data_IF_974081587114
#
_entry.id   IF_974081587114
#
_cell.length_a   1.000
_cell.length_b   1.000
_cell.length_c   1.000
_cell.angle_alpha   90.00
_cell.angle_beta   90.00
_cell.angle_gamma   90.00
#
_symmetry.space_group_name_H-M   'P 1'
#
loop_
_entity.id
_entity.type
_entity.pdbx_description
1 polymer ?
#
# COMPACT_ATOMS: atom_id res chain seq x y z
N UNK A 1 24.21 -59.79 -17.58
CA UNK A 1 24.83 -58.69 -17.71
C UNK A 1 24.29 -58.03 -17.09
N UNK A 2 24.92 -57.48 -15.70
CA UNK A 2 23.88 -55.96 -15.56
C UNK A 2 24.52 -54.97 -16.67
N UNK A 3 23.39 -54.56 -16.28
CA UNK A 3 23.34 -52.90 -17.48
C UNK A 3 23.70 -51.63 -16.91
N UNK A 4 24.43 -51.96 -16.24
CA UNK A 4 24.81 -50.97 -15.58
C UNK A 4 26.34 -50.90 -14.79
N UNK A 5 27.26 -49.98 -14.71
CA UNK A 5 28.63 -50.37 -13.95
C UNK A 5 28.40 -50.06 -12.73
N UNK A 6 29.69 -50.63 -11.93
CA UNK A 6 29.93 -50.50 -10.45
C UNK A 6 30.14 -48.89 -10.24
N UNK A 7 30.09 -48.44 -11.18
CA UNK A 7 29.97 -46.58 -9.98
C UNK A 7 28.58 -46.11 -10.60
N UNK A 8 27.78 -46.84 -11.48
CA UNK A 8 26.77 -45.88 -11.93
C UNK A 8 25.68 -46.76 -10.81
N UNK A 9 25.75 -47.95 -10.30
CA UNK A 9 25.35 -48.70 -9.05
C UNK A 9 25.60 -47.77 -8.24
N UNK A 10 26.62 -47.60 -8.16
CA UNK A 10 26.97 -46.98 -5.97
C UNK A 10 26.48 -45.19 -6.31
N UNK A 11 26.61 -45.07 -7.31
CA UNK A 11 25.52 -43.23 -6.86
C UNK A 11 24.07 -43.42 -7.33
N UNK A 12 23.98 -44.23 -7.72
CA UNK A 12 21.90 -44.22 -7.89
C UNK A 12 21.93 -44.32 -6.59
N UNK A 13 22.53 -45.88 -5.82
CA UNK A 13 22.27 -46.15 -4.29
C UNK A 13 22.57 -45.51 -3.93
N UNK A 14 23.63 -44.35 -3.41
CA UNK A 14 24.27 -43.59 -2.41
C UNK A 14 23.39 -42.11 -2.72
N UNK A 15 22.66 -42.10 -4.08
CA UNK A 15 21.67 -40.70 -3.97
C UNK A 15 20.50 -40.97 -3.68
N UNK A 16 19.74 -42.18 -3.81
CA UNK A 16 18.28 -43.12 -3.15
C UNK A 16 18.46 -42.97 -1.54
N UNK A 17 19.73 -43.38 -1.36
CA UNK A 17 19.75 -43.56 0.36
C UNK A 17 20.10 -42.08 0.93
N UNK A 18 20.65 -40.79 0.33
CA UNK A 18 20.68 -39.60 1.00
C UNK A 18 19.00 -39.13 0.42
N UNK A 19 17.91 -39.35 -0.21
CA UNK A 19 17.06 -39.14 -0.27
C UNK A 19 16.23 -39.21 0.32
N UNK A 20 16.08 -40.85 1.03
CA UNK A 20 15.42 -41.59 1.71
C UNK A 20 15.96 -40.78 3.16
N UNK A 21 17.17 -40.77 3.48
CA UNK A 21 17.65 -40.53 4.76
C UNK A 21 17.26 -39.03 5.12
N UNK A 22 16.81 -37.81 4.06
CA UNK A 22 16.17 -37.00 4.04
C UNK A 22 14.87 -36.72 4.19
N UNK A 23 14.19 -37.57 3.78
CA UNK A 23 12.58 -37.36 3.89
C UNK A 23 12.18 -37.87 5.01
N UNK A 24 13.30 -39.12 5.51
CA UNK A 24 12.33 -39.89 6.71
C UNK A 24 13.26 -39.66 8.35
N UNK A 25 14.12 -39.53 7.84
CA UNK A 25 15.24 -39.32 9.58
C UNK A 25 15.47 -38.05 9.29
N UNK A 26 15.70 -37.06 8.71
CA UNK A 26 16.06 -35.67 9.27
C UNK A 26 14.58 -34.62 9.61
N UNK A 27 14.51 -34.27 10.62
CA UNK A 27 13.82 -33.42 10.54
C UNK A 27 13.89 -31.76 10.02
N UNK A 28 13.16 -32.20 8.68
CA UNK A 28 13.60 -31.11 7.49
C UNK A 28 12.29 -29.86 7.68
N UNK A 29 11.17 -30.44 8.67
CA UNK A 29 9.98 -29.11 8.57
C UNK A 29 10.57 -28.84 10.39
N UNK A 30 10.52 -27.86 10.25
CA UNK A 30 10.38 -27.14 11.84
C UNK A 30 9.05 -26.37 11.99
N UNK A 31 8.47 -26.30 13.16
CA UNK A 31 7.05 -25.99 13.22
C UNK A 31 7.55 -24.42 14.76
N UNK A 32 6.84 -23.42 15.43
CA UNK A 32 7.07 -23.34 16.33
C UNK A 32 5.28 -22.64 16.12
N UNK A 33 4.79 -23.01 17.07
CA UNK A 33 3.36 -23.17 18.17
C UNK A 33 3.46 -21.81 18.41
N UNK A 34 2.61 -20.87 17.99
CA UNK A 34 1.85 -19.85 18.81
C UNK A 34 0.28 -19.57 19.06
N UNK A 35 0.96 -19.44 20.44
CA UNK A 35 -0.93 -19.87 21.07
C UNK A 35 -1.41 -18.60 21.46
N UNK A 36 -0.98 -17.39 21.34
CA UNK A 36 -1.40 -16.20 21.01
C UNK A 36 -2.28 -15.67 20.27
N UNK A 37 -3.28 -15.30 20.35
CA UNK A 37 -4.60 -15.14 18.88
C UNK A 37 -4.36 -13.72 18.43
N UNK A 38 -3.11 -12.84 19.05
CA UNK A 38 -2.79 -11.62 18.99
C UNK A 38 -2.46 -11.49 17.10
N UNK A 39 -3.08 -10.91 16.53
CA UNK A 39 -3.15 -10.86 15.31
C UNK A 39 -1.69 -9.88 14.45
N UNK A 40 -1.46 -8.71 15.33
CA UNK A 40 -0.01 -8.31 15.37
C UNK A 40 0.86 -9.18 15.25
N UNK A 41 0.74 -10.03 16.49
CA UNK A 41 2.27 -10.32 16.47
C UNK A 41 2.35 -11.53 15.93
N UNK A 42 0.97 -12.63 15.13
CA UNK A 42 1.48 -13.73 14.51
C UNK A 42 2.07 -12.71 13.33
N UNK A 43 1.80 -11.88 13.09
CA UNK A 43 2.11 -11.27 11.52
C UNK A 43 3.33 -10.55 11.53
N UNK A 44 4.29 -10.31 12.86
CA UNK A 44 5.16 -9.75 12.85
C UNK A 44 5.91 -11.62 12.65
N UNK A 45 5.91 -12.77 13.36
CA UNK A 45 6.54 -13.79 13.75
C UNK A 45 6.30 -14.49 12.50
N UNK A 46 5.31 -14.15 11.26
CA UNK A 46 5.25 -14.53 10.03
C UNK A 46 6.16 -13.86 8.82
N UNK A 47 6.28 -12.66 9.12
CA UNK A 47 7.19 -11.35 8.05
C UNK A 47 8.77 -12.07 8.56
N UNK A 48 8.81 -12.06 9.89
CA UNK A 48 10.48 -12.35 10.47
C UNK A 48 10.91 -13.79 9.51
N UNK A 49 9.83 -15.10 9.92
CA UNK A 49 10.32 -16.58 9.39
C UNK A 49 9.78 -16.35 7.65
N UNK A 50 9.86 -15.28 6.91
CA UNK A 50 9.66 -14.65 5.53
C UNK A 50 10.46 -13.79 5.28
N UNK A 51 11.39 -13.38 5.63
CA UNK A 51 12.65 -12.77 5.78
C UNK A 51 13.39 -13.72 5.02
N UNK A 52 14.28 -14.84 5.20
CA UNK A 52 14.94 -15.43 4.27
C UNK A 52 14.93 -15.92 3.23
N UNK A 53 14.01 -15.76 2.43
CA UNK A 53 13.18 -15.64 1.38
C UNK A 53 12.53 -14.62 0.46
N UNK A 54 11.68 -14.77 -0.30
CA UNK A 54 10.70 -13.68 -0.72
C UNK A 54 10.65 -12.69 0.59
N UNK A 55 10.79 -11.70 0.65
CA UNK A 55 10.31 -10.70 1.59
C UNK A 55 8.87 -10.56 1.30
N UNK A 56 8.42 -11.26 2.02
CA UNK A 56 6.73 -10.43 1.80
C UNK A 56 6.43 -9.15 2.75
N UNK A 57 6.16 -8.10 1.94
CA UNK A 57 6.20 -6.74 2.67
C UNK A 57 5.14 -6.88 3.65
N UNK A 58 5.12 -5.61 4.36
CA UNK A 58 3.66 -5.90 5.42
C UNK A 58 2.47 -5.47 4.68
N UNK A 59 2.57 -4.50 3.43
CA UNK A 59 1.49 -4.64 2.57
C UNK A 59 1.13 -5.40 1.80
N UNK A 60 1.74 -6.02 1.31
CA UNK A 60 1.23 -7.55 1.18
C UNK A 60 0.24 -8.26 1.47
N UNK A 61 0.81 -8.44 3.04
CA UNK A 61 -0.08 -9.30 4.33
C UNK A 61 -1.16 -8.30 4.52
N UNK A 62 -1.58 -7.02 4.68
CA UNK A 62 -2.28 -5.64 4.42
C UNK A 62 -3.29 -6.43 3.35
N UNK A 63 -2.80 -6.09 2.32
CA UNK A 63 -3.64 -6.27 1.14
C UNK A 63 -4.46 -7.98 1.04
N UNK A 64 -3.65 -8.83 1.88
CA UNK A 64 -4.12 -10.04 1.58
C UNK A 64 -5.67 -10.16 2.60
N UNK A 65 -5.27 -9.27 3.64
CA UNK A 65 -6.30 -9.37 4.93
C UNK A 65 -7.53 -8.26 3.86
N UNK A 66 -7.50 -7.66 3.22
CA UNK A 66 -8.58 -6.90 2.37
C UNK A 66 -9.19 -7.50 1.38
N UNK A 67 -8.41 -8.41 0.51
CA UNK A 67 -8.63 -9.00 -0.66
C UNK A 67 -9.50 -10.47 0.21
N UNK A 68 -9.40 -11.13 1.41
CA UNK A 68 -10.55 -12.31 1.81
C UNK A 68 -11.43 -11.25 2.52
N UNK A 69 -11.46 -9.92 2.87
CA UNK A 69 -12.93 -9.63 3.56
C UNK A 69 -13.79 -8.62 2.38
N UNK A 70 -13.16 -7.93 1.61
CA UNK A 70 -13.97 -7.40 0.30
C UNK A 70 -15.15 -8.43 -0.15
N UNK A 71 -16.08 -8.05 -0.92
CA UNK A 71 -16.69 -8.67 -1.40
C UNK A 71 -17.31 -8.96 -2.84
N UNK A 72 -17.36 -7.38 -3.22
CA UNK A 72 -17.94 -7.11 -4.50
C UNK A 72 -16.80 -7.18 -5.48
N UNK A 73 -15.43 -6.72 -5.32
CA UNK A 73 -14.68 -6.68 -5.84
C UNK A 73 -13.24 -7.14 -5.59
N UNK A 74 -12.70 -7.91 -6.29
CA UNK A 74 -11.23 -8.31 -5.55
C UNK A 74 -10.24 -7.17 -5.46
N UNK A 75 -10.01 -7.00 -4.28
CA UNK A 75 -9.03 -6.04 -3.63
C UNK A 75 -7.61 -6.16 -4.37
N UNK A 76 -7.15 -7.36 -4.53
CA UNK A 76 -5.93 -7.36 -4.69
C UNK A 76 -5.92 -6.95 -6.14
N UNK A 77 -6.85 -7.17 -7.77
CA UNK A 77 -6.49 -7.04 -8.58
C UNK A 77 -6.62 -5.38 -8.78
N UNK A 78 -8.07 -5.04 -8.13
CA UNK A 78 -8.47 -3.27 -8.31
C UNK A 78 -7.20 -2.52 -7.98
N UNK A 79 -6.49 -2.76 -6.34
CA UNK A 79 -5.28 -2.07 -6.13
C UNK A 79 -4.19 -2.11 -6.73
N UNK A 80 -3.99 -3.70 -7.02
CA UNK A 80 -3.26 -3.35 -8.73
C UNK A 80 -3.07 -2.49 -9.88
N UNK A 81 -4.18 -3.12 -10.25
CA UNK A 81 -5.07 -2.07 -11.92
C UNK A 81 -4.45 -0.41 -11.33
N UNK A 82 -4.87 -0.44 -9.85
CA UNK A 82 -5.17 1.56 -9.90
C UNK A 82 -3.59 1.65 -9.40
N UNK A 83 -3.08 1.28 -9.06
CA UNK A 83 -1.48 1.28 -8.94
C UNK A 83 -0.77 1.18 -10.56
N UNK A 84 -0.83 0.86 -11.21
CA UNK A 84 -0.53 0.97 -12.51
C UNK A 84 -1.09 2.17 -13.22
N UNK A 85 -2.39 2.68 -12.71
CA UNK A 85 -3.32 3.32 -13.54
C UNK A 85 -2.65 4.91 -13.02
N UNK A 86 -1.96 4.71 -12.11
CA UNK A 86 -2.01 6.25 -11.06
C UNK A 86 -0.46 6.92 -11.97
N UNK A 87 0.45 5.29 -12.06
CA UNK A 87 1.82 5.38 -12.37
C UNK A 87 1.90 5.83 -13.68
N UNK A 88 1.30 5.50 -14.84
CA UNK A 88 0.56 6.15 -16.19
C UNK A 88 0.33 7.33 -16.12
N UNK A 89 0.04 8.42 -15.45
CA UNK A 89 -0.10 9.54 -15.07
C UNK A 89 0.49 10.71 -16.02
N UNK A 90 0.68 11.37 -16.79
CA UNK A 90 1.45 12.35 -17.22
C UNK A 90 3.19 11.49 -18.02
N UNK A 91 4.07 11.92 -16.99
CA UNK A 91 4.97 11.36 -17.40
C UNK A 91 6.01 10.23 -16.41
N UNK A 92 5.04 10.21 -15.77
CA UNK A 92 4.74 9.04 -14.70
C UNK A 92 5.06 8.80 -13.85
N UNK A 93 5.16 7.95 -12.78
CA UNK A 93 5.14 8.04 -11.11
C UNK A 93 5.98 6.97 -10.41
N UNK A 94 6.29 6.62 -9.70
CA UNK A 94 6.62 5.44 -8.59
C UNK A 94 5.64 4.98 -7.23
N UNK A 95 4.65 5.55 -7.65
CA UNK A 95 3.38 5.04 -6.79
C UNK A 95 3.37 3.39 -6.38
N UNK A 96 2.98 2.91 -5.13
CA UNK A 96 3.41 1.67 -4.49
C UNK A 96 1.97 1.20 -3.80
N UNK A 97 1.91 -0.37 -3.70
CA UNK A 97 0.29 -0.26 -2.56
C UNK A 97 0.15 -0.34 -1.55
N UNK A 98 1.47 0.50 -0.48
CA UNK A 98 1.57 1.00 0.54
C UNK A 98 0.92 2.69 0.36
N UNK A 99 1.09 3.39 -0.73
CA UNK A 99 0.74 4.29 -0.61
C UNK A 99 -0.67 4.29 -0.81
N UNK A 100 -1.30 3.68 -1.69
CA UNK A 100 -3.14 3.48 -1.89
C UNK A 100 -3.73 2.93 -0.85
N UNK A 101 -3.15 1.94 -0.05
CA UNK A 101 -4.14 1.48 1.27
C UNK A 101 -4.00 2.35 2.01
N UNK A 102 -2.64 2.85 2.45
CA UNK A 102 -2.52 4.50 3.43
C UNK A 102 -3.53 5.46 2.54
N UNK A 103 -3.85 5.44 1.62
CA UNK A 103 -4.55 6.70 1.37
C UNK A 103 -6.08 6.26 1.53
N UNK A 104 -6.52 4.80 1.68
CA UNK A 104 -7.78 4.21 1.88
C UNK A 104 -8.03 4.54 3.57
N UNK A 105 -7.01 4.34 3.90
CA UNK A 105 -7.20 4.64 5.48
C UNK A 105 -7.44 6.21 6.14
N UNK A 106 -7.01 7.03 5.49
CA UNK A 106 -6.98 8.57 5.56
C UNK A 106 -8.59 8.68 4.73
N UNK A 107 -8.94 8.35 3.96
CA UNK A 107 -9.43 9.00 2.94
C UNK A 107 -11.36 8.57 2.92
N UNK A 108 -11.38 7.37 4.02
CA UNK A 108 -12.51 6.82 4.81
C UNK A 108 -12.92 7.24 5.95
N UNK A 109 -11.99 7.95 6.48
CA UNK A 109 -11.67 9.29 7.61
C UNK A 109 -12.07 8.24 9.10
N UNK A 110 -11.06 7.34 9.27
CA UNK A 110 -11.05 6.35 10.34
C UNK A 110 -10.72 7.10 11.49
N UNK A 111 -10.50 6.61 12.76
CA UNK A 111 -9.82 8.02 13.70
C UNK A 111 -8.44 7.17 13.94
N UNK A 112 -8.59 6.02 13.62
CA UNK A 112 -7.32 5.84 13.54
C UNK A 112 -6.69 5.11 12.07
N UNK A 113 -5.96 6.09 11.90
CA UNK A 113 -5.28 6.13 10.63
C UNK A 113 -3.66 5.08 10.57
N UNK A 114 -3.38 5.03 11.28
CA UNK A 114 -1.86 4.17 11.51
C UNK A 114 -2.53 3.06 10.57
N UNK A 115 -0.55 2.69 9.87
CA UNK A 115 -0.80 1.88 8.74
C UNK A 115 -0.43 0.56 9.75
N UNK A 116 -1.41 0.14 10.63
CA UNK A 116 -1.45 -1.51 11.31
C UNK A 116 -2.56 -2.02 10.78
N UNK A 117 -2.06 -3.22 11.21
CA UNK A 117 -3.61 -4.65 10.90
C UNK A 117 -4.77 -3.95 11.77
N UNK A 118 -4.92 -3.91 12.95
CA UNK A 118 -5.84 -3.40 13.94
C UNK A 118 -7.01 -2.25 13.33
N UNK A 119 -6.14 -2.04 12.09
CA UNK A 119 -7.14 -1.14 11.06
C UNK A 119 -7.54 -1.56 9.83
N UNK A 120 -7.11 -2.75 9.64
CA UNK A 120 -8.14 -3.52 8.53
C UNK A 120 -8.65 -4.83 9.02
N UNK A 121 -9.55 -4.01 9.94
CA UNK A 121 -10.68 -4.59 10.26
C UNK A 121 -11.68 -5.09 9.06
N UNK A 122 -12.61 -6.23 9.24
CA UNK A 122 -13.58 -6.42 8.55
C UNK A 122 -14.70 -5.19 7.79
N UNK A 123 -15.11 -4.38 9.31
CA UNK A 123 -15.79 -3.22 9.18
C UNK A 123 -15.36 -2.12 8.60
N UNK A 124 -14.37 -1.82 8.50
CA UNK A 124 -12.87 -0.89 7.79
C UNK A 124 -12.97 -1.00 6.46
N UNK A 125 -12.91 -2.72 6.07
CA UNK A 125 -12.47 -3.02 4.75
C UNK A 125 -13.76 -2.87 3.72
N UNK A 126 -15.14 -3.48 4.60
CA UNK A 126 -16.39 -3.43 3.52
C UNK A 126 -16.90 -1.54 3.42
N UNK A 127 -16.21 -0.46 4.66
CA UNK A 127 -16.25 0.73 4.57
C UNK A 127 -15.29 1.23 3.02
N UNK A 128 -14.48 1.27 3.16
CA UNK A 128 -13.53 1.29 2.41
C UNK A 128 -14.03 0.51 0.87
N UNK A 129 -14.11 -0.45 0.86
CA UNK A 129 -15.00 -1.15 -0.44
C UNK A 129 -16.33 -0.30 -1.13
N UNK A 130 -16.75 0.32 -0.29
CA UNK A 130 -18.26 1.01 -0.41
C UNK A 130 -17.92 2.18 -1.21
N UNK A 131 -16.59 2.74 -0.64
CA UNK A 131 -15.87 4.26 -0.80
C UNK A 131 -14.97 4.08 -2.01
N UNK A 132 -15.01 3.17 -2.34
CA UNK A 132 -13.35 2.89 -3.75
C UNK A 132 -13.51 3.89 -4.80
N UNK A 133 -14.46 3.66 -5.07
CA UNK A 133 -14.57 4.47 -6.64
C UNK A 133 -14.40 5.99 -5.93
N UNK A 134 -14.72 6.55 -5.06
CA UNK A 134 -14.83 8.33 -4.49
C UNK A 134 -13.11 8.23 -4.05
N UNK A 135 -12.68 7.09 -3.21
CA UNK A 135 -11.39 7.50 -2.73
C UNK A 135 -10.00 7.55 -4.12
N UNK A 136 -10.33 6.39 -4.75
CA UNK A 136 -9.74 6.27 -6.11
C UNK A 136 -9.39 7.92 -7.13
N UNK A 137 -10.78 7.87 -7.14
CA UNK A 137 -10.78 9.14 -8.09
C UNK A 137 -10.43 10.16 -7.41
N UNK A 138 -10.32 10.23 -6.16
CA UNK A 138 -9.89 11.52 -5.29
C UNK A 138 -8.50 11.82 -5.90
N UNK A 139 -8.16 10.63 -5.35
CA UNK A 139 -6.18 10.29 -5.49
C UNK A 139 -5.95 10.42 -6.53
N UNK A 140 -6.69 10.06 -7.55
CA UNK A 140 -6.09 10.33 -9.22
C UNK A 140 -6.25 11.54 -9.61
N UNK A 141 -7.40 12.04 -9.12
CA UNK A 141 -7.27 13.74 -9.37
C UNK A 141 -6.21 14.40 -8.79
N UNK A 142 -6.04 14.22 -7.70
CA UNK A 142 -4.68 14.63 -7.34
C UNK A 142 -3.66 14.28 -7.39
N UNK A 143 -3.06 13.14 -8.24
CA UNK A 143 -2.05 12.92 -9.00
C UNK A 143 -1.83 13.64 -10.28
N UNK A 144 -3.17 13.21 -11.24
CA UNK A 144 -3.34 14.16 -12.50
C UNK A 144 -2.77 16.02 -12.02
N UNK A 145 -3.31 16.73 -11.32
CA UNK A 145 -3.22 17.79 -10.41
C UNK A 145 -1.37 18.49 -10.37
N UNK A 146 -1.23 17.27 -10.03
CA UNK A 146 0.69 16.92 -9.36
C UNK A 146 1.54 16.96 -11.24
N UNK A 147 1.00 16.07 -11.64
CA UNK A 147 1.56 15.63 -13.43
C UNK A 147 1.58 17.13 -14.00
N UNK A 148 0.04 18.18 -13.21
CA UNK A 148 -0.11 19.22 -14.26
C UNK A 148 1.04 20.43 -13.77
N UNK A 149 1.44 20.48 -12.68
CA UNK A 149 2.43 21.20 -12.26
C UNK A 149 3.89 21.06 -12.07
N UNK A 150 3.81 19.62 -12.99
CA UNK A 150 5.44 19.29 -13.60
C UNK A 150 5.85 18.00 -12.84
N UNK A 151 5.79 17.68 -11.64
CA UNK A 151 5.73 16.64 -10.87
C UNK A 151 5.67 15.40 -11.84
N UNK A 152 6.53 14.34 -11.44
CA UNK A 152 6.62 13.03 -12.17
C UNK A 152 7.55 11.99 -11.42
N UNK A 153 8.43 11.21 -11.73
CA UNK A 153 9.06 10.12 -10.55
C UNK A 153 10.15 10.58 -10.31
N UNK A 154 10.70 11.39 -10.74
CA UNK A 154 11.70 11.44 -10.46
C UNK A 154 12.40 13.05 -9.81
N UNK A 155 11.27 13.35 -9.63
CA UNK A 155 11.22 14.92 -8.60
C UNK A 155 9.97 14.77 -7.53
N UNK A 156 9.21 14.04 -7.36
CA UNK A 156 8.28 13.82 -6.62
C UNK A 156 8.92 13.10 -5.51
N UNK A 157 9.63 13.73 -4.24
CA UNK A 157 10.78 12.85 -3.66
C UNK A 157 10.17 12.44 -2.27
N UNK A 158 8.42 12.46 -2.18
CA UNK A 158 7.34 12.35 -1.01
C UNK A 158 6.13 11.76 -2.14
N UNK A 159 5.57 10.55 -2.03
CA UNK A 159 4.49 10.54 -2.25
C UNK A 159 3.50 10.74 -1.15
N UNK A 160 3.75 10.17 -0.07
CA UNK A 160 2.90 10.70 1.10
C UNK A 160 2.45 12.26 1.09
N UNK A 161 3.19 13.14 0.45
CA UNK A 161 2.32 14.57 0.82
C UNK A 161 1.11 14.61 -0.71
N UNK A 162 1.08 13.20 -1.49
CA UNK A 162 -0.24 14.08 -2.05
C UNK A 162 -1.94 13.61 -1.57
N UNK A 163 -1.46 12.35 -0.20
CA UNK A 163 -2.49 12.03 0.47
C UNK A 163 -3.57 13.27 1.15
N UNK A 164 -2.62 14.60 1.47
CA UNK A 164 -3.70 15.66 1.98
C UNK A 164 -4.29 16.32 1.06
N UNK A 165 -4.04 16.39 -0.10
CA UNK A 165 -4.38 16.71 -1.39
C UNK A 165 -5.59 15.99 -1.86
N UNK A 166 -5.51 14.70 -2.15
CA UNK A 166 -6.84 13.60 -1.85
C UNK A 166 -7.66 13.87 -1.44
N UNK A 167 -7.86 14.31 -0.09
CA UNK A 167 -8.62 14.35 1.12
C UNK A 167 -9.09 15.35 1.22
N UNK A 168 -8.41 16.42 0.61
CA UNK A 168 -9.16 17.42 0.05
C UNK A 168 -10.26 17.99 -0.66
N UNK A 169 -9.86 17.42 -1.97
CA UNK A 169 -10.64 17.10 -3.03
C UNK A 169 -11.76 16.12 -2.96
N UNK A 170 -11.28 15.27 -1.97
CA UNK A 170 -12.72 14.59 -1.75
C UNK A 170 -13.75 14.90 -0.56
N UNK A 171 -13.22 15.33 0.33
CA UNK A 171 -14.13 16.00 1.46
C UNK A 171 -15.02 17.62 0.99
N UNK A 172 -14.42 17.83 0.03
CA UNK A 172 -15.25 19.11 -0.85
C UNK A 172 -15.80 18.74 -2.20
N UNK A 173 -15.76 17.43 -2.41
CA UNK A 173 -16.45 17.17 -3.82
C UNK A 173 -15.91 17.60 -4.74
N UNK A 174 -14.61 17.62 -5.54
CA UNK A 174 -13.73 18.50 -6.21
C UNK A 174 -13.57 17.83 -7.28
N UNK A 175 -13.71 16.50 -7.58
CA UNK A 175 -13.49 15.52 -8.34
C UNK A 175 -13.33 16.34 -9.63
N UNK A 176 -14.74 16.91 -10.19
CA UNK A 176 -14.76 17.43 -11.63
C UNK A 176 -14.10 18.64 -11.43
N UNK A 177 -14.23 19.64 -10.54
CA UNK A 177 -13.91 21.00 -11.04
C UNK A 177 -12.18 21.17 -10.10
N UNK A 178 -11.50 20.42 -9.73
CA UNK A 178 -10.49 20.86 -9.48
C UNK A 178 -8.87 20.96 -10.30
N UNK A 179 -9.26 20.47 -11.59
CA UNK A 179 -8.35 20.54 -12.55
C UNK A 179 -8.66 21.66 -14.20
N UNK A 180 -10.08 21.99 -13.76
CA UNK A 180 -10.21 22.87 -15.04
C UNK A 180 -11.53 24.19 -14.64
N UNK A 181 -11.94 24.28 -13.34
CA UNK A 181 -12.50 25.17 -13.06
C UNK A 181 -11.81 26.64 -12.47
N UNK A 182 -11.98 27.68 -12.89
CA UNK A 182 -12.09 28.82 -12.75
C UNK A 182 -12.20 29.19 -11.11
N UNK A 183 -13.28 28.70 -10.92
CA UNK A 183 -13.31 29.06 -9.51
C UNK A 183 -12.53 28.09 -8.39
N UNK A 184 -11.66 27.51 -8.86
CA UNK A 184 -10.28 26.34 -8.31
C UNK A 184 -9.19 26.59 -8.07
N UNK A 185 -9.33 27.98 -9.55
CA UNK A 185 -7.63 28.36 -9.20
C UNK A 185 -6.97 28.59 -8.20
N UNK A 186 -7.25 29.36 -7.49
CA UNK A 186 -6.54 29.96 -5.78
C UNK A 186 -6.25 28.61 -5.46
N UNK A 187 -7.51 27.40 -4.92
CA UNK A 187 -7.00 25.91 -4.11
C UNK A 187 -5.56 25.70 -5.10
N UNK A 188 -5.53 25.54 -6.40
CA UNK A 188 -4.69 24.99 -7.51
C UNK A 188 -3.36 25.78 -6.66
N UNK A 189 -3.45 27.43 -6.97
CA UNK A 189 -2.18 28.32 -6.67
C UNK A 189 -1.70 27.42 -5.07
N UNK A 190 -2.62 27.61 -3.91
CA UNK A 190 -2.37 27.24 -2.59
C UNK A 190 -1.81 26.00 -2.04
N UNK A 191 -2.37 24.89 -3.00
CA UNK A 191 -1.71 23.28 -3.06
C UNK A 191 -0.64 23.15 -3.89
N UNK A 192 0.27 24.32 -4.70
CA UNK A 192 1.12 24.20 -5.46
C UNK A 192 2.37 25.06 -4.31
N UNK A 193 2.28 26.15 -3.96
CA UNK A 193 2.85 26.47 -3.12
C UNK A 193 3.05 25.95 -1.33
N UNK A 194 1.96 25.00 -1.38
CA UNK A 194 2.11 24.21 -0.38
C UNK A 194 2.64 23.16 0.12
N UNK A 195 2.76 22.22 -1.61
CA UNK A 195 3.06 21.23 -1.83
C UNK A 195 5.28 21.23 -1.57
N UNK A 196 5.19 22.48 -2.68
CA UNK A 196 6.90 22.54 -3.04
C UNK A 196 7.56 23.09 -1.19
N UNK A 197 6.67 23.83 -0.26
CA UNK A 197 7.26 23.97 0.84
C UNK A 197 6.90 22.88 1.08
N UNK A 198 6.51 21.50 1.08
CA UNK A 198 6.71 20.02 2.31
C UNK A 198 7.35 19.17 1.56
N UNK A 199 7.78 19.55 0.40
CA UNK A 199 8.60 18.55 0.16
C UNK A 199 10.01 19.31 0.32
N UNK A 200 10.03 20.95 0.27
CA UNK A 200 11.55 21.06 0.40
C UNK A 200 11.55 21.01 2.07
N UNK A 201 10.34 21.09 3.05
CA UNK A 201 10.87 20.75 4.40
C UNK A 201 11.24 19.27 4.62
N UNK A 202 10.80 18.49 3.84
CA UNK A 202 11.21 16.83 4.13
C UNK A 202 10.16 16.51 5.12
N UNK A 203 8.77 17.26 5.72
CA UNK A 203 7.59 17.05 6.00
C UNK A 203 7.32 15.58 6.34
N UNK A 204 7.23 14.78 5.17
CA UNK A 204 6.66 13.76 5.04
C UNK A 204 8.05 12.49 5.33
N UNK A 205 9.38 12.82 5.22
CA UNK A 205 10.28 11.99 5.17
C UNK A 205 10.68 11.10 6.53
N UNK A 206 9.51 11.28 7.47
CA UNK A 206 9.45 10.60 8.34
C UNK A 206 7.98 9.46 8.48
N UNK A 207 7.86 9.48 9.84
CA UNK A 207 6.47 8.86 10.32
C UNK A 207 5.47 9.66 9.58
N UNK A 208 4.81 9.75 8.78
CA UNK A 208 3.85 10.76 8.04
C UNK A 208 2.31 10.46 9.08
N UNK A 209 2.33 9.31 9.75
CA UNK A 209 0.68 8.86 10.14
C UNK A 209 1.01 10.16 11.45
N UNK A 210 1.70 10.52 12.17
CA UNK A 210 0.76 11.92 12.85
C UNK A 210 0.40 13.05 12.75
N UNK A 211 0.81 13.23 10.75
CA UNK A 211 0.66 14.39 10.58
C UNK A 211 -0.62 14.80 9.74
N UNK A 212 -1.26 13.41 9.47
CA UNK A 212 -2.10 13.01 8.46
C UNK A 212 -4.00 14.02 9.35
N UNK A 213 -3.63 13.21 10.88
CA UNK A 213 -5.07 13.67 11.35
C UNK A 213 -4.79 14.99 11.36
N UNK A 214 -3.38 15.87 12.33
CA UNK A 214 -3.47 17.33 11.86
C UNK A 214 -4.30 18.27 10.49
N UNK A 215 -3.69 17.48 9.44
CA UNK A 215 -3.77 18.06 7.91
C UNK A 215 -5.80 17.66 7.93
N UNK A 216 -5.90 16.56 7.98
CA UNK A 216 -7.92 15.98 8.21
C UNK A 216 -8.34 17.55 9.26
N UNK A 217 -7.72 17.82 9.77
CA UNK A 217 -8.26 18.67 10.85
C UNK A 217 -8.26 20.13 9.96
N UNK A 218 -7.38 20.64 9.77
CA UNK A 218 -7.49 21.81 8.95
C UNK A 218 -8.28 21.68 7.31
N UNK A 219 -8.09 20.93 7.01
CA UNK A 219 -9.07 20.67 5.77
C UNK A 219 -10.71 21.13 5.92
N UNK A 220 -10.88 19.98 7.28
CA UNK A 220 -12.32 20.28 8.05
C UNK A 220 -13.01 21.65 8.45
N UNK A 221 -11.94 21.96 8.88
CA UNK A 221 -12.03 23.76 9.21
C UNK A 221 -12.28 24.50 8.51
N UNK A 222 -11.86 24.11 7.30
CA UNK A 222 -11.54 25.26 5.95
C UNK A 222 -12.36 24.81 4.79
N UNK A 223 -13.53 24.07 4.70
CA UNK A 223 -14.18 23.51 3.83
C UNK A 223 -14.93 24.42 2.73
N UNK A 224 -14.52 24.16 1.62
CA UNK A 224 -14.26 24.80 0.22
C UNK A 224 -13.29 25.47 -0.25
N UNK A 225 -12.27 25.69 0.61
CA UNK A 225 -11.02 25.99 0.56
C UNK A 225 -9.77 25.33 1.03
N UNK A 226 -8.46 25.32 0.01
CA UNK A 226 -7.25 24.69 0.83
C UNK A 226 -6.69 25.44 1.58
N UNK A 227 -6.51 24.88 3.31
CA UNK A 227 -5.96 25.45 4.33
C UNK A 227 -4.69 26.15 3.91
#
# INVERSE_FOLDING_TARGET
TSKYTSEQSYFATSSLSKLQNAIHQKGNISFFLEEGEELDKVLQIFIRINSGGTKLSYSDLLLSIATAQWKEKDAREVIHEFVDEINAIGEGFAFNKDFVLKSCLVLADFNDIKFKVDNFTKENMVAIEKNWDNISESVKKAIELLAKYGYNRDNLISLNAVIPIAYFIQKNNFNDSILHSSARENDRRAIKEWLARVLLKGTFGGTPDAIYPVMRNLVNENLGRFP
#
